data_IF_237375736856
#
_entry.id   IF_237375736856
#
_cell.length_a   1.000
_cell.length_b   1.000
_cell.length_c   1.000
_cell.angle_alpha   90.00
_cell.angle_beta   90.00
_cell.angle_gamma   90.00
#
_symmetry.space_group_name_H-M   'P 1'
#
loop_
_entity.id
_entity.type
_entity.pdbx_description
1 polymer ?
#
# COMPACT_ATOMS: atom_id res chain seq x y z
N UNK A 1 18.15 35.87 7.78
CA UNK A 1 17.07 36.09 6.33
C UNK A 1 17.43 35.00 5.37
N UNK A 2 18.46 34.46 5.20
CA UNK A 2 18.10 33.51 4.27
C UNK A 2 18.24 32.05 4.89
N UNK A 3 18.90 31.86 5.96
CA UNK A 3 18.25 30.17 6.83
C UNK A 3 16.52 29.84 6.87
N UNK A 4 15.84 31.20 7.14
CA UNK A 4 14.96 30.50 6.87
C UNK A 4 13.94 30.16 5.86
N UNK A 5 14.37 31.17 4.78
CA UNK A 5 14.08 31.05 3.45
C UNK A 5 14.50 29.33 2.85
N UNK A 6 15.44 29.43 3.45
CA UNK A 6 16.36 28.14 2.87
C UNK A 6 15.11 26.98 3.62
N UNK A 7 15.20 27.20 5.30
CA UNK A 7 14.30 26.06 6.00
C UNK A 7 12.94 25.87 5.26
N UNK A 8 11.74 27.09 4.82
CA UNK A 8 11.00 26.68 4.37
C UNK A 8 10.68 26.18 2.92
N UNK A 9 11.65 26.70 2.14
CA UNK A 9 11.75 26.09 0.62
C UNK A 9 12.24 24.48 0.79
N UNK A 10 13.03 23.87 1.85
CA UNK A 10 13.22 22.33 2.27
C UNK A 10 11.73 21.76 2.94
N UNK A 11 11.14 22.53 3.71
CA UNK A 11 9.70 22.25 3.86
C UNK A 11 8.84 21.65 3.19
N UNK A 12 8.68 22.91 1.96
CA UNK A 12 7.91 22.80 1.27
C UNK A 12 7.71 21.71 0.09
N UNK A 13 9.60 21.52 -0.37
CA UNK A 13 10.08 20.32 -1.28
C UNK A 13 10.00 19.07 -0.56
N UNK A 14 10.06 18.57 0.84
CA UNK A 14 9.94 17.38 1.59
C UNK A 14 8.64 17.21 1.48
N UNK A 15 7.33 18.42 1.81
CA UNK A 15 6.00 18.04 1.54
C UNK A 15 5.25 17.87 0.36
N UNK A 16 5.98 18.33 -0.89
CA UNK A 16 5.38 17.75 -2.33
C UNK A 16 6.25 16.73 -2.63
N UNK A 17 7.19 16.38 -2.05
CA UNK A 17 7.71 14.88 -2.43
C UNK A 17 6.74 13.79 -1.77
N UNK A 18 6.50 13.90 -0.61
CA UNK A 18 5.50 13.20 0.61
C UNK A 18 3.90 13.23 -0.25
N UNK A 19 3.49 14.53 -1.21
CA UNK A 19 2.17 14.49 -2.00
C UNK A 19 2.75 13.98 -2.92
N UNK A 20 3.16 14.07 -3.82
CA UNK A 20 3.51 13.20 -4.83
C UNK A 20 3.89 11.50 -4.81
N UNK A 21 4.40 11.04 -3.64
CA UNK A 21 4.57 9.33 -3.92
C UNK A 21 3.32 8.95 -3.39
N UNK A 22 2.32 9.56 -2.42
CA UNK A 22 1.08 9.03 -2.10
C UNK A 22 0.21 9.12 -3.24
N UNK A 23 0.04 10.54 -4.56
CA UNK A 23 -0.53 10.37 -6.01
C UNK A 23 -0.50 9.09 -6.29
N UNK A 24 0.67 8.65 -6.44
CA UNK A 24 1.18 7.65 -7.54
C UNK A 24 1.22 6.49 -6.72
N UNK A 25 1.02 6.38 -5.56
CA UNK A 25 0.68 4.99 -4.77
C UNK A 25 -1.28 4.85 -5.23
N UNK A 26 -1.79 6.27 -4.81
CA UNK A 26 -3.15 6.11 -4.86
C UNK A 26 -3.67 5.62 -6.65
N UNK A 27 -2.60 6.43 -7.52
CA UNK A 27 -2.88 6.28 -9.16
C UNK A 27 -2.62 4.64 -9.38
N UNK A 28 -1.53 4.14 -8.58
CA UNK A 28 -1.47 2.60 -9.50
C UNK A 28 -2.57 2.18 -9.22
N UNK A 29 -2.70 1.96 -10.79
CA UNK A 29 -3.48 0.22 -11.02
C UNK A 29 -2.95 -0.29 -11.29
N UNK A 30 -3.29 -1.87 -10.93
CA UNK A 30 -2.59 -3.36 -11.13
C UNK A 30 -4.01 -4.12 -11.02
N UNK A 31 -3.77 -5.38 -11.54
CA UNK A 31 -4.59 -6.77 -11.68
C UNK A 31 -3.07 -7.74 -11.19
N UNK A 32 -3.75 -8.67 -10.59
CA UNK A 32 -2.74 -9.30 -9.94
C UNK A 32 -3.31 -10.58 -9.15
N UNK A 33 -2.42 -11.84 -8.65
CA UNK A 33 -2.54 -12.73 -8.05
C UNK A 33 -2.48 -12.73 -6.51
N UNK A 34 -3.25 -12.99 -5.53
CA UNK A 34 -2.80 -13.09 -3.88
C UNK A 34 -1.89 -14.06 -4.46
N UNK A 35 -0.45 -14.27 -4.11
CA UNK A 35 0.15 -15.53 -3.66
C UNK A 35 0.87 -15.99 -2.43
N UNK A 36 0.23 -14.82 -1.21
CA UNK A 36 0.91 -15.05 -0.23
C UNK A 36 -0.29 -13.84 0.77
N UNK A 37 -0.53 -14.86 1.99
CA UNK A 37 -0.78 -14.07 3.29
C UNK A 37 -0.32 -14.28 4.33
N UNK A 38 0.02 -13.71 4.87
CA UNK A 38 0.72 -13.78 6.65
C UNK A 38 0.53 -12.87 7.77
N UNK A 39 0.23 -13.03 9.05
CA UNK A 39 0.06 -12.64 9.79
C UNK A 39 1.27 -12.27 10.59
N UNK A 40 1.48 -10.60 10.97
CA UNK A 40 2.39 -10.49 11.68
C UNK A 40 2.09 -10.18 13.24
N UNK A 41 1.91 -11.23 14.34
CA UNK A 41 1.45 -10.75 15.76
C UNK A 41 2.81 -9.20 16.15
N UNK A 42 2.28 -8.59 16.88
CA UNK A 42 2.82 -7.34 17.71
C UNK A 42 3.73 -7.92 18.94
N UNK A 43 4.87 -8.00 19.43
CA UNK A 43 5.30 -8.17 20.62
C UNK A 43 4.94 -6.69 21.79
N UNK A 44 4.06 -7.82 22.68
CA UNK A 44 3.43 -7.29 24.33
C UNK A 44 2.45 -5.80 23.90
N UNK A 45 2.57 -5.39 23.12
CA UNK A 45 1.99 -3.56 23.17
C UNK A 45 1.30 -3.09 21.67
N UNK A 46 1.75 -4.22 20.53
CA UNK A 46 1.70 -4.25 19.22
C UNK A 46 0.71 -4.31 18.78
N UNK A 47 -0.48 -3.71 18.04
CA UNK A 47 -1.47 -4.06 17.23
C UNK A 47 -0.90 -4.92 15.96
N UNK A 48 -1.55 -6.60 15.85
CA UNK A 48 -1.33 -7.55 15.21
C UNK A 48 -1.32 -6.76 13.36
N UNK A 49 -0.52 -6.90 12.88
CA UNK A 49 -0.03 -6.74 11.55
C UNK A 49 -0.79 -8.21 10.43
N UNK A 50 -1.70 -7.33 9.62
CA UNK A 50 -2.08 -8.99 8.58
C UNK A 50 -1.64 -8.37 7.18
N UNK A 51 -0.84 -8.60 6.41
CA UNK A 51 -0.22 -8.49 5.55
C UNK A 51 -0.85 -9.90 4.65
N UNK A 52 -0.95 -8.98 2.89
CA UNK A 52 -1.31 -9.92 1.76
C UNK A 52 0.25 -9.38 0.74
N UNK A 53 0.04 -10.37 0.10
CA UNK A 53 1.28 -10.09 -0.87
C UNK A 53 0.43 -10.79 -2.28
N UNK A 54 0.58 -9.25 -3.07
CA UNK A 54 -0.07 -9.84 -5.05
C UNK A 54 1.01 -10.03 -5.78
N UNK A 55 0.92 -10.91 -6.81
CA UNK A 55 1.80 -10.77 -7.87
C UNK A 55 0.64 -10.32 -9.05
N UNK A 56 1.68 -8.89 -9.37
CA UNK A 56 0.89 -7.97 -10.59
C UNK A 56 0.88 -9.09 -11.72
N UNK A 57 0.11 -9.13 -12.93
CA UNK A 57 0.45 -9.09 -14.34
C UNK A 57 1.85 -9.09 -14.82
N UNK A 58 2.20 -7.50 -14.36
CA UNK A 58 3.71 -7.16 -14.71
C UNK A 58 4.72 -8.02 -13.98
N UNK A 59 4.30 -8.76 -13.08
CA UNK A 59 5.68 -9.76 -12.53
C UNK A 59 6.30 -8.93 -11.30
N UNK A 60 5.10 -7.77 -11.16
CA UNK A 60 6.11 -7.08 -9.44
C UNK A 60 5.32 -7.76 -8.53
N UNK A 61 5.94 -8.07 -6.94
CA UNK A 61 5.21 -8.37 -5.70
C UNK A 61 4.98 -6.86 -5.02
N UNK A 62 3.22 -6.74 -5.10
CA UNK A 62 2.49 -5.58 -4.11
C UNK A 62 2.41 -6.27 -2.82
N UNK A 63 3.36 -5.95 -1.89
CA UNK A 63 2.89 -6.00 -0.28
C UNK A 63 2.03 -4.85 0.20
N UNK A 64 0.82 -5.34 1.24
CA UNK A 64 0.30 -4.58 1.61
C UNK A 64 -0.66 -4.84 3.22
N UNK A 65 -0.09 -4.23 3.83
CA UNK A 65 -0.86 -4.13 5.21
C UNK A 65 -2.56 -4.30 4.88
N UNK A 66 -3.05 -4.54 5.57
CA UNK A 66 -4.71 -4.89 5.23
C UNK A 66 -5.24 -4.98 6.55
N UNK A 67 -6.44 -4.64 6.99
CA UNK A 67 -7.49 -4.83 8.11
C UNK A 67 -7.89 -6.31 8.03
N UNK A 68 -8.15 -6.96 9.40
CA UNK A 68 -8.72 -8.38 9.76
C UNK A 68 -9.78 -9.03 8.64
N UNK A 69 -10.69 -7.77 8.32
CA UNK A 69 -12.03 -7.99 7.58
C UNK A 69 -11.39 -8.45 5.93
N UNK A 70 -10.60 -7.54 5.48
CA UNK A 70 -10.25 -7.67 4.33
C UNK A 70 -9.31 -9.39 4.50
N UNK A 71 -8.10 -9.06 5.35
CA UNK A 71 -7.75 -10.41 5.43
C UNK A 71 -8.07 -11.67 5.04
N UNK A 72 -9.44 -11.95 5.99
CA UNK A 72 -10.16 -13.01 6.04
C UNK A 72 -11.31 -13.42 4.73
N UNK A 73 -11.36 -11.95 3.77
CA UNK A 73 -11.98 -12.15 2.91
C UNK A 73 -11.17 -12.73 1.36
N UNK A 74 -9.79 -12.71 1.54
CA UNK A 74 -8.90 -13.02 0.83
C UNK A 74 -8.26 -13.93 0.62
N UNK A 75 -8.47 -15.08 -0.53
CA UNK A 75 -7.80 -16.39 -0.39
C UNK A 75 -6.62 -16.31 -1.51
N UNK A 76 -5.42 -16.87 -1.34
CA UNK A 76 -4.73 -17.10 -2.17
C UNK A 76 -4.58 -18.44 -3.33
N UNK A 77 -4.27 -17.54 -4.33
CA UNK A 77 -4.47 -18.13 -5.63
C UNK A 77 -5.69 -17.66 -6.41
N UNK A 78 -6.55 -16.48 -5.11
CA UNK A 78 -7.29 -15.27 -6.49
C UNK A 78 -7.02 -14.32 -6.87
N UNK A 79 -7.58 -14.02 -8.06
CA UNK A 79 -7.22 -12.66 -8.30
C UNK A 79 -8.19 -11.83 -7.97
N UNK A 80 -7.32 -10.57 -8.21
CA UNK A 80 -7.49 -9.40 -7.94
C UNK A 80 -7.09 -7.99 -8.10
N UNK A 81 -8.20 -7.16 -8.54
CA UNK A 81 -7.73 -5.59 -9.29
C UNK A 81 -7.89 -4.39 -8.06
N UNK A 82 -6.85 -3.81 -8.25
CA UNK A 82 -6.89 -2.50 -7.84
C UNK A 82 -6.76 -1.35 -8.74
N UNK A 83 -8.08 -0.61 -8.46
CA UNK A 83 -8.07 0.36 -9.04
C UNK A 83 -8.39 1.47 -9.13
N UNK A 84 -7.67 2.67 -10.19
CA UNK A 84 -7.73 3.94 -9.38
C UNK A 84 -7.69 4.90 -8.43
N UNK A 85 -7.28 5.25 -7.81
CA UNK A 85 -8.26 6.22 -6.59
C UNK A 85 -8.96 5.25 -5.49
N UNK A 86 -8.59 3.75 -5.82
CA UNK A 86 -8.90 2.65 -4.20
C UNK A 86 -8.06 2.27 -3.22
N UNK A 87 -7.89 2.37 -2.40
CA UNK A 87 -7.08 1.97 -1.01
C UNK A 87 -6.82 0.62 -1.56
N UNK A 88 -7.59 -0.48 -1.65
CA UNK A 88 -7.70 -1.57 -1.09
C UNK A 88 -8.26 -2.31 -2.38
N UNK A 89 -7.60 -3.59 -2.41
CA UNK A 89 -8.15 -4.59 -4.22
C UNK A 89 -9.19 -5.00 -4.03
N UNK A 90 -9.79 -5.02 -5.31
CA UNK A 90 -11.19 -5.93 -5.40
C UNK A 90 -11.23 -6.97 -5.93
N UNK A 91 -11.88 -8.44 -5.55
CA UNK A 91 -11.80 -9.51 -6.25
C UNK A 91 -12.01 -9.82 -7.20
N UNK A 92 -11.37 -9.74 -8.20
CA UNK A 92 -12.07 -10.16 -9.59
C UNK A 92 -12.25 -11.44 -10.13
N UNK A 93 -13.80 -12.22 -10.26
CA UNK A 93 -13.61 -13.50 -10.82
C UNK A 93 -13.39 -14.56 -11.53
#
# INVERSE_FOLDING_TARGET
>A
MNETILTILFVAAVTAFFSYKAYKQKQASWKGELIEKYKKDGDDDSVDQWFVVFKTEAGKKVKMNVGKGFYDQVNVGGKYEKKKGVYVPMKIQ
#
